data_IF_996805107519
#
_entry.id   IF_996805107519
#
_cell.length_a   1.000
_cell.length_b   1.000
_cell.length_c   1.000
_cell.angle_alpha   90.00
_cell.angle_beta   90.00
_cell.angle_gamma   90.00
#
_symmetry.space_group_name_H-M   'P 1'
#
loop_
_entity.id
_entity.type
_entity.pdbx_description
1 polymer ?
#
# COMPACT_ATOMS: atom_id res chain seq x y z
N UNK A 1 -13.29 8.39 2.17
CA UNK A 1 -12.74 7.88 1.29
C UNK A 1 -11.89 9.29 1.11
N UNK A 2 -12.00 10.44 0.60
CA UNK A 2 -11.52 11.22 0.13
C UNK A 2 -10.37 11.83 1.08
N UNK A 3 -10.77 11.97 2.07
CA UNK A 3 -9.78 11.19 3.02
C UNK A 3 -8.69 10.50 2.89
N UNK A 4 -8.80 9.70 2.66
CA UNK A 4 -8.02 8.43 2.92
C UNK A 4 -7.03 8.66 1.64
N UNK A 5 -7.90 8.64 0.50
CA UNK A 5 -7.32 9.10 -0.70
C UNK A 5 -5.71 10.58 -0.71
N UNK A 6 -6.56 11.56 0.04
CA UNK A 6 -5.22 12.21 0.88
C UNK A 6 -3.81 12.04 1.40
N UNK A 7 -3.77 10.74 2.38
CA UNK A 7 -3.40 10.06 3.03
C UNK A 7 -2.47 9.76 1.89
N UNK A 8 -2.97 8.37 1.23
CA UNK A 8 -2.51 8.04 -0.11
C UNK A 8 -1.39 8.74 -0.89
N UNK A 9 -2.08 9.73 -1.22
CA UNK A 9 -1.15 10.94 -1.99
C UNK A 9 -0.30 11.79 -1.84
N UNK A 10 -0.37 11.54 -0.09
CA UNK A 10 0.76 12.88 0.55
C UNK A 10 2.31 12.47 0.39
N UNK A 11 2.93 11.27 0.35
CA UNK A 11 3.98 10.68 0.10
C UNK A 11 4.49 11.16 -1.27
N UNK A 12 3.09 11.43 -2.52
CA UNK A 12 3.48 11.75 -3.31
C UNK A 12 4.07 12.80 -4.21
N UNK A 13 3.39 13.79 -3.00
CA UNK A 13 3.13 15.28 -3.02
C UNK A 13 4.39 15.79 -2.17
N UNK A 14 4.85 15.08 -1.30
CA UNK A 14 6.38 15.56 0.04
C UNK A 14 7.29 15.28 -0.90
N UNK A 15 7.39 14.09 -1.51
CA UNK A 15 8.56 14.13 -2.39
C UNK A 15 8.87 14.43 -3.64
N UNK A 16 7.67 15.67 -4.19
CA UNK A 16 8.14 16.11 -5.73
C UNK A 16 9.22 17.00 -5.33
N UNK A 17 10.14 17.57 -4.29
CA UNK A 17 11.55 18.66 -4.64
C UNK A 17 13.22 16.98 -4.49
N UNK A 18 12.20 15.64 -4.50
CA UNK A 18 13.08 14.41 -4.76
C UNK A 18 13.44 14.43 -3.10
N UNK A 19 13.71 15.01 -2.08
CA UNK A 19 13.92 15.21 -0.65
C UNK A 19 13.08 15.09 0.53
N UNK A 20 13.50 14.16 0.87
CA UNK A 20 12.26 13.59 2.22
C UNK A 20 13.13 14.32 3.60
N UNK A 21 12.31 14.97 4.10
CA UNK A 21 12.94 15.54 5.98
C UNK A 21 12.09 14.94 6.81
N UNK A 22 13.20 14.89 7.72
CA UNK A 22 11.89 14.31 9.20
C UNK A 22 10.81 14.65 9.49
N UNK A 23 11.03 16.09 9.22
CA UNK A 23 9.18 16.97 9.55
C UNK A 23 8.40 16.21 8.39
N UNK A 24 8.69 16.08 7.26
CA UNK A 24 7.53 15.40 5.81
C UNK A 24 7.37 13.86 6.99
N UNK A 25 8.19 12.94 7.13
CA UNK A 25 8.03 12.02 7.98
C UNK A 25 7.20 12.30 8.72
N UNK A 26 7.26 13.02 10.03
CA UNK A 26 6.74 12.82 11.31
C UNK A 26 5.19 13.01 10.43
N UNK A 27 5.06 13.86 9.43
CA UNK A 27 3.62 14.76 9.04
C UNK A 27 2.78 13.44 8.69
N UNK A 28 3.60 12.23 7.72
CA UNK A 28 3.00 11.10 6.93
C UNK A 28 2.18 10.21 8.03
N UNK A 29 3.18 10.28 9.09
CA UNK A 29 2.51 9.23 10.63
C UNK A 29 1.53 9.80 10.92
N UNK A 30 1.38 11.60 11.13
CA UNK A 30 0.18 11.98 12.13
C UNK A 30 -0.76 11.99 11.21
N UNK A 31 -0.79 12.42 9.52
CA UNK A 31 -1.82 12.32 8.84
C UNK A 31 -2.97 10.80 8.10
N UNK A 32 -1.92 9.95 8.65
CA UNK A 32 -2.21 8.54 8.95
C UNK A 32 -2.75 8.15 9.96
N UNK A 33 -2.33 9.01 11.40
CA UNK A 33 -2.86 8.68 12.88
C UNK A 33 -4.75 9.19 13.02
N UNK A 34 -4.39 10.27 12.20
CA UNK A 34 -5.60 11.25 12.27
C UNK A 34 -6.74 10.64 11.38
N UNK A 35 -5.90 9.61 10.21
CA UNK A 35 -7.09 8.92 9.25
C UNK A 35 -7.77 7.93 10.09
N UNK A 36 -6.66 7.04 10.86
CA UNK A 36 -7.34 5.58 12.10
C UNK A 36 -8.41 6.17 12.42
N UNK A 37 -8.05 7.17 13.45
CA UNK A 37 -9.02 7.78 14.71
C UNK A 37 -10.36 8.16 13.91
N UNK A 38 -10.29 9.04 12.59
CA UNK A 38 -11.56 8.97 12.14
C UNK A 38 -12.50 8.24 12.03
N UNK A 39 -11.80 7.03 11.09
CA UNK A 39 -12.48 5.62 11.10
C UNK A 39 -12.74 4.91 12.18
N UNK A 40 -12.09 5.07 13.42
CA UNK A 40 -12.49 4.52 14.18
C UNK A 40 -14.00 5.02 14.84
N UNK A 41 -13.63 6.48 15.05
CA UNK A 41 -15.17 7.18 16.01
C UNK A 41 -16.19 6.89 14.65
N UNK A 42 -16.06 6.73 13.17
CA UNK A 42 -17.51 6.94 12.62
C UNK A 42 -17.63 4.53 12.20
N UNK A 43 -17.07 3.89 12.90
CA UNK A 43 -16.87 2.41 12.45
C UNK A 43 -16.98 1.79 13.00
N UNK A 44 -16.85 2.49 14.96
CA UNK A 44 -16.85 1.38 16.08
C UNK A 44 -16.35 -0.28 16.11
N UNK A 45 -15.20 0.04 15.37
CA UNK A 45 -14.40 -1.08 14.48
C UNK A 45 -14.18 -2.22 15.96
N UNK A 46 -14.06 -1.53 17.18
CA UNK A 46 -13.57 -1.86 18.35
C UNK A 46 -14.86 -2.60 19.30
N UNK A 47 -15.91 -2.78 18.55
CA UNK A 47 -17.29 -3.47 19.00
C UNK A 47 -17.99 -4.56 18.46
N UNK A 48 -17.50 -4.72 16.82
CA UNK A 48 -17.38 -6.15 16.26
C UNK A 48 -16.37 -7.27 16.84
N UNK A 49 -15.87 -7.42 18.10
CA UNK A 49 -14.90 -8.43 18.64
C UNK A 49 -15.44 -8.31 20.21
N UNK A 50 -16.34 -7.91 20.08
CA UNK A 50 -17.11 -8.18 21.33
C UNK A 50 -18.28 -9.35 21.19
N UNK A 51 -18.36 -10.02 20.38
CA UNK A 51 -18.98 -11.47 20.30
C UNK A 51 -18.43 -12.51 20.01
N UNK A 52 -17.11 -12.75 19.47
CA UNK A 52 -16.29 -13.58 19.29
C UNK A 52 -16.00 -13.96 20.73
N UNK A 53 -16.03 -13.53 21.86
CA UNK A 53 -15.05 -13.92 23.48
C UNK A 53 -15.34 -14.81 23.91
N UNK A 54 -16.64 -15.67 23.19
CA UNK A 54 -16.67 -16.60 23.35
C UNK A 54 -16.69 -17.88 23.51
N UNK A 55 -15.48 -18.29 22.14
CA UNK A 55 -14.81 -19.50 21.73
C UNK A 55 -13.65 -19.85 22.06
N UNK A 56 -12.70 -18.93 23.01
CA UNK A 56 -11.35 -18.84 22.79
C UNK A 56 -10.13 -18.64 23.82
N UNK A 57 -10.60 -19.93 24.63
CA UNK A 57 -9.59 -20.33 25.40
C UNK A 57 -8.97 -21.67 25.22
N UNK A 58 -9.30 -22.42 24.63
CA UNK A 58 -8.43 -23.77 24.33
C UNK A 58 -7.68 -23.80 22.96
N UNK A 59 -7.16 -22.32 21.85
CA UNK A 59 -6.51 -22.23 21.33
C UNK A 59 -5.92 -21.14 21.01
N UNK A 60 -5.62 -20.47 22.09
CA UNK A 60 -4.83 -19.24 22.16
C UNK A 60 -3.12 -19.82 21.86
N UNK A 61 -2.82 -20.99 22.27
CA UNK A 61 -1.33 -20.99 22.25
C UNK A 61 -0.91 -21.66 20.93
N UNK A 62 -2.14 -22.44 20.34
CA UNK A 62 -1.78 -22.76 19.01
C UNK A 62 -1.60 -21.77 18.22
N UNK A 63 -2.69 -21.05 17.75
CA UNK A 63 -3.00 -19.88 17.29
C UNK A 63 -1.53 -18.60 17.44
N UNK A 64 -1.07 -18.33 18.59
CA UNK A 64 0.10 -17.74 18.72
C UNK A 64 1.34 -18.20 17.83
N UNK A 65 1.34 -19.46 18.25
CA UNK A 65 2.91 -20.44 17.53
C UNK A 65 2.39 -20.06 16.25
N UNK A 66 1.22 -20.48 15.68
CA UNK A 66 1.05 -20.32 14.06
C UNK A 66 1.55 -18.67 13.62
N UNK A 67 0.80 -17.71 14.37
CA UNK A 67 1.26 -16.42 14.41
C UNK A 67 2.61 -16.40 14.58
N UNK A 68 3.63 -16.79 15.24
CA UNK A 68 5.16 -16.82 15.23
C UNK A 68 5.74 -17.42 14.12
N UNK A 69 5.45 -18.28 14.00
CA UNK A 69 6.03 -19.84 13.16
C UNK A 69 5.76 -18.38 11.75
N UNK A 70 4.52 -17.81 10.72
CA UNK A 70 3.95 -16.88 9.94
C UNK A 70 5.37 -15.72 10.03
N UNK A 71 4.86 -15.06 11.12
CA UNK A 71 6.15 -13.35 11.58
C UNK A 71 7.19 -14.00 10.62
N UNK A 72 8.04 -14.99 11.45
CA UNK A 72 9.04 -15.65 11.29
C UNK A 72 9.28 -15.89 10.18
N UNK A 73 8.79 -16.71 9.36
CA UNK A 73 8.77 -16.93 7.87
C UNK A 73 8.69 -15.92 7.06
N UNK A 74 8.23 -14.88 7.27
CA UNK A 74 8.08 -13.47 6.51
C UNK A 74 8.98 -12.49 6.80
N UNK A 75 9.76 -12.58 7.89
CA UNK A 75 10.84 -11.43 7.89
C UNK A 75 11.84 -12.36 7.00
N UNK A 76 12.19 -14.29 7.30
CA UNK A 76 13.31 -14.43 6.79
C UNK A 76 12.95 -14.42 4.88
N UNK A 77 11.53 -14.33 4.35
CA UNK A 77 11.69 -14.25 3.08
C UNK A 77 11.78 -13.08 2.58
N UNK A 78 11.08 -11.65 3.43
CA UNK A 78 11.73 -10.22 3.29
C UNK A 78 13.26 -10.30 3.13
N UNK A 79 13.59 -11.24 4.05
CA UNK A 79 15.26 -10.57 3.72
C UNK A 79 15.81 -11.00 2.51
N UNK A 80 15.33 -12.36 1.76
CA UNK A 80 15.49 -13.09 0.15
C UNK A 80 15.32 -12.12 -0.68
N UNK A 81 14.06 -12.09 -0.51
CA UNK A 81 13.27 -11.13 -1.25
C UNK A 81 14.23 -9.77 -1.82
N UNK A 82 14.66 -8.88 -0.48
CA UNK A 82 15.27 -7.64 -1.22
C UNK A 82 16.61 -8.00 -1.45
N UNK A 83 17.33 -8.78 -1.14
CA UNK A 83 18.67 -9.44 -1.83
C UNK A 83 18.71 -9.70 -3.10
N UNK A 84 17.85 -10.39 -3.30
CA UNK A 84 17.31 -10.53 -4.93
C UNK A 84 17.07 -9.30 -5.34
N UNK A 85 16.20 -8.82 -5.34
CA UNK A 85 16.10 -7.58 -5.71
C UNK A 85 16.99 -6.83 -6.14
N UNK A 86 17.94 -6.49 -5.68
CA UNK A 86 19.10 -5.93 -5.31
C UNK A 86 20.28 -6.65 -6.72
N UNK A 87 20.33 -7.55 -6.21
CA UNK A 87 21.29 -8.93 -7.69
C UNK A 87 20.32 -9.17 -8.87
N UNK A 88 18.81 -8.62 -8.53
CA UNK A 88 18.30 -8.78 -10.21
C UNK A 88 18.61 -6.99 -11.17
N UNK A 89 18.69 -5.64 -9.75
CA UNK A 89 18.91 -4.84 -10.02
C UNK A 89 20.43 -4.67 -11.08
N UNK A 90 21.21 -4.91 -10.22
CA UNK A 90 22.87 -5.10 -10.95
C UNK A 90 22.80 -5.93 -11.88
N UNK A 91 22.47 -7.03 -12.08
CA UNK A 91 22.40 -7.78 -13.59
C UNK A 91 21.87 -7.68 -14.63
N UNK A 92 20.11 -6.64 -14.09
CA UNK A 92 19.85 -6.20 -15.52
C UNK A 92 20.18 -4.44 -15.98
N UNK A 93 21.20 -4.14 -15.08
CA UNK A 93 21.75 -2.64 -15.32
C UNK A 93 20.59 -1.92 -15.15
N UNK A 94 19.74 -1.93 -14.03
CA UNK A 94 18.35 -0.65 -14.12
C UNK A 94 18.69 -0.44 -12.42
N UNK A 95 17.51 0.78 -12.49
CA UNK A 95 18.10 1.10 -11.10
C UNK A 95 16.90 0.26 -9.63
N UNK A 96 17.19 -0.22 -8.44
CA UNK A 96 16.62 -1.06 -7.38
C UNK A 96 15.51 -0.45 -7.89
N UNK A 97 14.77 1.02 -7.50
CA UNK A 97 13.99 1.05 -7.60
C UNK A 97 12.69 0.91 -8.67
N UNK A 98 13.23 0.60 -9.74
CA UNK A 98 12.86 -0.29 -11.29
C UNK A 98 11.94 -1.60 -10.98
N UNK A 99 13.39 -1.98 -10.17
CA UNK A 99 12.88 -3.62 -10.22
C UNK A 99 11.88 -3.52 -8.67
N UNK A 100 11.79 -2.62 -7.74
CA UNK A 100 11.00 -2.86 -6.97
C UNK A 100 9.68 -2.62 -7.07
N UNK A 101 9.55 -1.25 -8.08
CA UNK A 101 7.74 -1.09 -8.96
C UNK A 101 7.44 -2.26 -9.57
N UNK A 102 8.29 -2.71 -10.46
CA UNK A 102 7.79 -4.13 -11.02
C UNK A 102 7.60 -5.63 -10.48
N UNK A 103 8.40 -5.56 -9.91
CA UNK A 103 8.48 -7.12 -9.11
C UNK A 103 8.03 -7.40 -7.65
N UNK A 104 8.83 -5.98 -6.99
CA UNK A 104 8.21 -6.32 -5.36
C UNK A 104 6.80 -5.98 -5.33
N UNK A 105 6.59 -4.91 -5.73
CA UNK A 105 5.05 -4.29 -5.60
C UNK A 105 4.34 -5.40 -6.15
N UNK A 106 4.30 -5.94 -7.00
CA UNK A 106 3.42 -7.10 -7.41
C UNK A 106 3.29 -8.32 -6.09
N UNK A 107 4.48 -8.84 -5.95
CA UNK A 107 5.10 -9.41 -5.32
C UNK A 107 4.08 -9.57 -3.31
N UNK A 108 4.37 -8.39 -2.88
CA UNK A 108 3.65 -8.10 -1.96
C UNK A 108 2.23 -8.22 -2.01
N UNK A 109 1.77 -7.62 -3.14
CA UNK A 109 0.14 -7.50 -3.30
C UNK A 109 -0.48 -8.44 -3.46
N UNK A 110 0.19 -10.23 -3.80
CA UNK A 110 -0.61 -11.30 -3.97
C UNK A 110 -1.60 -11.47 -2.83
N UNK A 111 -1.37 -11.51 -1.26
CA UNK A 111 -2.02 -11.90 -0.32
C UNK A 111 -3.86 -10.73 -0.70
N UNK A 112 -3.34 -9.70 -0.88
CA UNK A 112 -4.30 -8.98 -1.65
C UNK A 112 -5.21 -9.19 -2.32
N UNK A 113 -4.54 -9.38 -3.64
CA UNK A 113 -5.08 -10.15 -4.45
C UNK A 113 -6.18 -10.96 -4.56
N UNK A 114 -5.57 -12.11 -3.44
CA UNK A 114 -5.85 -13.25 -3.40
C UNK A 114 -7.54 -13.28 -2.03
N UNK A 115 -7.41 -11.97 -1.16
CA UNK A 115 -8.58 -11.64 -0.27
C UNK A 115 -9.48 -11.23 -1.25
N UNK A 116 -9.32 -9.81 -2.37
CA UNK A 116 -10.06 -9.39 -3.26
C UNK A 116 -10.87 -10.19 -4.38
N UNK A 117 -9.96 -11.25 -4.79
CA UNK A 117 -10.87 -12.61 -5.65
C UNK A 117 -11.70 -13.16 -4.43
N UNK A 118 -11.30 -14.00 -3.28
CA UNK A 118 -12.02 -14.66 -2.01
C UNK A 118 -13.90 -13.44 -2.00
N UNK A 119 -13.34 -12.46 -1.90
CA UNK A 119 -14.28 -11.49 -1.18
C UNK A 119 -15.37 -10.77 -2.38
N UNK A 120 -14.81 -10.96 -3.98
CA UNK A 120 -15.92 -10.57 -4.94
C UNK A 120 -16.30 -12.40 -5.28
N UNK A 121 -15.92 -13.41 -5.18
CA UNK A 121 -17.14 -14.61 -4.86
C UNK A 121 -17.76 -14.67 -3.73
N UNK A 122 -17.63 -14.28 -2.73
CA UNK A 122 -18.63 -13.98 -1.94
C UNK A 122 -19.23 -12.94 -1.70
N UNK A 123 -19.74 -12.58 -2.82
CA UNK A 123 -20.47 -11.01 -3.04
C UNK A 123 -19.99 -9.73 -2.16
N UNK A 124 -18.76 -9.41 -1.42
CA UNK A 124 -18.53 -8.86 -0.28
C UNK A 124 -17.36 -7.62 -1.24
N UNK A 125 -17.84 -6.84 -2.00
CA UNK A 125 -16.64 -6.43 -3.10
C UNK A 125 -16.68 -5.11 -1.99
N UNK A 126 -17.71 -4.16 -1.15
CA UNK A 126 -16.96 -3.11 -0.72
C UNK A 126 -16.16 -3.69 0.47
N UNK A 127 -15.72 -4.80 1.11
CA UNK A 127 -14.69 -5.69 1.80
C UNK A 127 -13.03 -5.29 1.06
N UNK A 128 -13.04 -5.94 -0.04
CA UNK A 128 -12.08 -5.44 -0.71
C UNK A 128 -11.51 -4.25 -0.89
N UNK A 129 -12.34 -3.42 -1.33
CA UNK A 129 -12.19 -2.25 -1.50
C UNK A 129 -11.83 -1.12 -0.58
N UNK A 130 -12.22 -1.42 0.93
CA UNK A 130 -12.09 -1.27 2.39
C UNK A 130 -10.67 -1.63 2.21
N UNK A 131 -10.17 -2.85 2.30
CA UNK A 131 -8.57 -3.44 1.95
C UNK A 131 -7.92 -2.97 1.28
N UNK A 132 -8.42 -2.43 0.31
CA UNK A 132 -7.41 -2.18 -1.03
C UNK A 132 -6.74 -0.32 -0.20
N UNK A 133 -7.96 0.52 -0.23
CA UNK A 133 -7.95 1.52 0.46
C UNK A 133 -7.22 1.57 1.43
N UNK A 134 -7.29 1.10 2.80
CA UNK A 134 -6.42 0.37 4.24
C UNK A 134 -5.10 0.51 4.19
N UNK A 135 -4.66 -0.55 3.23
CA UNK A 135 -3.35 -0.76 2.65
C UNK A 135 -2.65 0.12 2.15
N UNK A 136 -2.86 0.92 1.11
CA UNK A 136 -2.56 1.86 0.56
C UNK A 136 -2.72 2.62 1.12
N UNK A 137 -3.42 3.31 2.32
CA UNK A 137 -3.43 4.21 3.65
C UNK A 137 -1.99 3.80 4.13
N UNK A 138 -2.16 2.72 5.41
CA UNK A 138 -0.96 2.22 5.86
C UNK A 138 0.31 2.03 4.81
N UNK A 139 0.56 1.90 3.87
CA UNK A 139 1.87 2.03 2.85
C UNK A 139 2.43 3.49 3.70
N UNK A 140 1.49 4.69 3.63
CA UNK A 140 2.27 5.96 3.85
C UNK A 140 2.25 6.21 5.41
N UNK A 141 1.93 5.27 6.30
CA UNK A 141 2.36 5.36 7.63
C UNK A 141 4.45 4.62 7.27
N UNK A 142 4.02 2.73 7.31
CA UNK A 142 5.40 2.61 6.86
C UNK A 142 6.51 3.34 6.28
N UNK A 143 6.07 4.14 4.92
CA UNK A 143 6.94 5.31 4.49
C UNK A 143 7.71 6.03 5.46
N UNK A 144 6.30 6.53 6.28
CA UNK A 144 7.00 7.53 7.07
C UNK A 144 7.57 7.41 8.30
N UNK A 145 7.43 5.91 8.60
CA UNK A 145 8.24 4.88 10.17
C UNK A 145 9.40 5.09 9.36
N UNK A 146 9.85 4.44 8.43
CA UNK A 146 11.31 3.84 7.55
C UNK A 146 11.92 4.87 7.28
N UNK A 147 11.67 6.12 6.93
CA UNK A 147 12.39 6.99 6.64
C UNK A 147 12.64 7.99 7.84
N UNK A 148 11.83 8.17 8.78
CA UNK A 148 12.14 8.57 10.15
C UNK A 148 13.46 7.96 10.75
N UNK A 149 13.08 6.63 10.79
CA UNK A 149 14.12 5.57 11.26
C UNK A 149 15.73 5.45 10.74
N UNK A 150 15.87 5.78 9.36
CA UNK A 150 16.62 6.23 8.47
C UNK A 150 17.15 8.03 9.06
N UNK A 151 17.15 8.51 9.72
CA UNK A 151 17.30 9.81 10.80
C UNK A 151 18.16 10.61 9.50
N UNK A 152 18.21 10.76 7.87
CA UNK A 152 19.07 11.65 7.17
C UNK A 152 17.63 12.04 5.96
N UNK A 153 18.38 12.64 4.82
CA UNK A 153 17.34 13.47 4.19
C UNK A 153 18.64 12.50 2.79
N UNK A 154 16.73 11.73 2.59
CA UNK A 154 16.09 10.74 1.58
C UNK A 154 16.49 11.62 0.26
N UNK A 155 17.19 11.08 -0.30
CA UNK A 155 17.20 11.38 -1.98
C UNK A 155 16.86 10.29 -3.29
N UNK A 156 15.46 11.01 -3.37
CA UNK A 156 14.87 9.70 -4.59
C UNK A 156 15.22 10.47 -5.61
N UNK A 157 15.82 9.96 -6.37
CA UNK A 157 16.87 10.62 -7.73
C UNK A 157 16.08 10.25 -8.59
N UNK A 158 14.68 8.70 -8.43
CA UNK A 158 14.48 8.27 -9.60
C UNK A 158 12.98 8.86 -9.97
N UNK A 159 12.53 9.59 -8.91
CA UNK A 159 11.49 10.41 -8.94
C UNK A 159 11.27 11.99 -9.54
N UNK A 160 10.08 11.97 -10.16
CA UNK A 160 9.78 12.88 -11.59
C UNK A 160 8.37 13.34 -11.46
N UNK A 161 8.47 14.71 -11.78
CA UNK A 161 7.51 15.21 -11.89
C UNK A 161 6.47 14.40 -12.84
N UNK A 162 6.80 13.62 -13.71
CA UNK A 162 5.90 12.69 -14.52
C UNK A 162 4.92 11.61 -13.45
N UNK A 163 5.80 11.00 -13.12
CA UNK A 163 5.12 10.32 -11.98
C UNK A 163 4.50 10.63 -11.21
N UNK A 164 4.34 11.99 -10.56
CA UNK A 164 3.94 12.53 -9.41
C UNK A 164 2.25 12.66 -10.87
N UNK A 165 2.45 13.70 -11.69
CA UNK A 165 1.32 13.73 -12.56
C UNK A 165 0.62 12.19 -13.18
N UNK A 166 1.41 11.13 -13.17
CA UNK A 166 0.60 9.97 -13.52
C UNK A 166 0.03 9.50 -11.99
N UNK A 167 0.59 9.56 -11.24
CA UNK A 167 -0.21 8.80 -9.69
C UNK A 167 -1.49 9.81 -9.36
N UNK A 168 -1.26 11.06 -9.50
CA UNK A 168 -2.19 11.95 -9.06
C UNK A 168 -3.42 11.74 -9.87
N UNK A 169 -3.18 11.61 -10.97
CA UNK A 169 -4.14 11.64 -12.41
C UNK A 169 -4.92 10.11 -12.30
N UNK A 170 -4.27 8.81 -11.81
CA UNK A 170 -4.72 7.51 -11.91
C UNK A 170 -5.52 8.01 -10.07
N UNK A 171 -5.11 8.32 -9.14
CA UNK A 171 -6.19 8.34 -8.01
C UNK A 171 -7.34 9.24 -8.10
N UNK A 172 -7.29 10.19 -8.62
CA UNK A 172 -8.33 10.97 -9.52
C UNK A 172 -9.50 10.18 -10.37
N UNK A 173 -9.10 9.53 -10.96
CA UNK A 173 -9.88 8.68 -12.20
C UNK A 173 -10.32 7.63 -10.93
N UNK A 174 -9.31 7.10 -10.24
CA UNK A 174 -9.37 5.76 -8.89
C UNK A 174 -10.93 6.62 -8.19
N UNK A 175 -11.05 7.70 -7.90
CA UNK A 175 -11.78 8.34 -6.77
C UNK A 175 -13.16 8.30 -7.56
N UNK A 176 -13.02 9.08 -9.27
CA UNK A 176 -14.45 9.33 -10.20
C UNK A 176 -14.96 7.80 -10.01
N UNK A 177 -14.82 6.85 -10.18
CA UNK A 177 -15.02 4.83 -10.48
C UNK A 177 -15.67 4.65 -9.16
N UNK A 178 -15.04 4.86 -8.11
CA UNK A 178 -14.95 4.65 -6.82
C UNK A 178 -16.31 5.28 -6.01
N UNK A 179 -16.86 6.30 -6.36
CA UNK A 179 -17.91 6.94 -6.09
C UNK A 179 -19.04 6.14 -7.18
N UNK A 180 -19.06 5.58 -8.40
CA UNK A 180 -19.89 5.06 -9.61
C UNK A 180 -20.73 4.21 -8.55
N UNK A 181 -21.60 3.84 -7.59
CA UNK A 181 -22.10 2.58 -6.95
C UNK A 181 -21.39 2.00 -6.25
N UNK A 182 -20.30 2.64 -5.40
CA UNK A 182 -19.61 1.90 -4.46
C UNK A 182 -19.23 0.47 -4.96
N UNK A 183 -18.60 0.62 -6.32
CA UNK A 183 -18.09 -0.82 -7.04
C UNK A 183 -17.62 -0.26 -8.38
N UNK A 184 -16.49 -0.81 -7.75
CA UNK A 184 -15.94 -0.52 -9.70
C UNK A 184 -16.00 -1.67 -10.52
N UNK A 185 -16.37 -1.73 -11.12
CA UNK A 185 -16.35 -2.38 -12.80
C UNK A 185 -15.90 -2.67 -13.47
N UNK A 186 -15.99 -3.87 -14.48
CA UNK A 186 -14.60 -4.53 -14.98
C UNK A 186 -14.19 -3.05 -16.00
N UNK A 187 -15.09 -2.77 -16.51
CA UNK A 187 -14.52 -1.43 -17.57
C UNK A 187 -13.76 -0.31 -17.04
N UNK A 188 -14.19 0.49 -15.62
CA UNK A 188 -13.60 1.19 -14.78
C UNK A 188 -11.88 0.38 -14.44
N UNK A 189 -11.89 -0.81 -13.86
CA UNK A 189 -11.14 -1.96 -13.27
C UNK A 189 -10.05 -1.71 -14.99
N UNK A 190 -10.49 -2.16 -16.33
CA UNK A 190 -9.45 -2.29 -17.36
C UNK A 190 -8.68 -1.05 -17.71
N UNK A 191 -9.73 0.29 -17.73
CA UNK A 191 -8.93 1.94 -17.69
C UNK A 191 -8.09 1.85 -16.26
N UNK A 192 -7.97 1.95 -15.16
CA UNK A 192 -7.02 1.74 -14.06
C UNK A 192 -6.03 0.56 -14.34
N UNK A 193 -6.15 -0.61 -14.80
CA UNK A 193 -5.16 -1.17 -14.91
C UNK A 193 -3.93 -0.73 -16.45
N UNK A 194 -5.19 0.27 -17.58
CA UNK A 194 -4.44 0.41 -18.54
C UNK A 194 -3.14 2.13 -18.16
N UNK A 195 -3.68 2.67 -16.96
CA UNK A 195 -3.24 3.78 -16.48
C UNK A 195 -2.14 3.42 -15.52
N UNK A 196 -1.92 2.51 -15.11
CA UNK A 196 -1.17 1.42 -14.25
C UNK A 196 0.39 0.82 -15.29
N UNK A 197 0.10 0.52 -16.60
CA UNK A 197 0.76 -0.18 -17.41
C UNK A 197 1.15 1.36 -17.91
N UNK A 198 0.71 2.36 -18.79
CA UNK A 198 1.38 3.36 -18.96
C UNK A 198 2.20 3.72 -17.79
N UNK A 199 1.85 4.22 -17.01
CA UNK A 199 2.65 4.40 -15.55
C UNK A 199 4.26 3.55 -15.55
N UNK A 200 4.18 2.10 -15.49
CA UNK A 200 5.25 1.10 -16.13
C UNK A 200 5.99 1.54 -17.20
N UNK A 201 5.71 1.86 -18.01
CA UNK A 201 6.11 1.66 -19.23
C UNK A 201 6.74 3.09 -19.43
N UNK A 202 6.46 4.08 -18.87
CA UNK A 202 6.80 5.58 -18.74
C UNK A 202 8.03 5.66 -17.94
N UNK A 203 7.78 4.46 -16.87
CA UNK A 203 9.16 4.68 -16.02
C UNK A 203 10.30 3.65 -16.65
N UNK A 204 9.88 3.03 -17.23
CA UNK A 204 10.91 1.56 -18.47
C UNK A 204 11.71 2.70 -18.56
N UNK A 205 11.04 3.34 -19.85
CA UNK A 205 11.36 4.18 -21.42
C UNK A 205 12.45 5.29 -20.74
N UNK A 206 11.96 5.86 -19.31
CA UNK A 206 12.30 7.51 -18.79
C UNK A 206 12.97 7.05 -17.15
N UNK A 207 14.01 6.31 -17.32
CA UNK A 207 14.36 5.62 -15.59
C UNK A 207 14.96 6.91 -15.31
#
# INVERSE_FOLDING_TARGET
MIFALLVVAAPVFLIADNVLTRTESVFLILIYVILFYFIEKKKGLLEVNKEKKHLKEKHLLEESLEFILATVITFLASRFIVNTTVDLAEYFKVSSFMISVVFLSIGTNIPEISLAIRSILMGKKEVALGDYLGSAAANTLFFGIFTLLNGARINISSYSLRTLIITLFGLGVFYLFSQSKKEISQKEGKVLLLIYLLFIVSQILFP
#
